data_IF_638859779684
#
_entry.id   IF_638859779684
#
_cell.length_a   1.000
_cell.length_b   1.000
_cell.length_c   1.000
_cell.angle_alpha   90.00
_cell.angle_beta   90.00
_cell.angle_gamma   90.00
#
_symmetry.space_group_name_H-M   'P 1'
#
loop_
_entity.id
_entity.type
_entity.pdbx_description
1 polymer ?
#
# COMPACT_ATOMS: atom_id res chain seq x y z
N UNK A 1 5.40 14.07 -2.45
CA UNK A 1 6.20 12.62 -2.17
C UNK A 1 7.30 12.54 -2.52
N UNK A 2 8.73 13.71 -2.94
CA UNK A 2 9.21 13.52 -4.16
C UNK A 2 10.55 12.37 -3.53
N UNK A 3 10.69 12.29 -1.92
CA UNK A 3 11.83 11.65 -1.65
C UNK A 3 11.15 10.13 -1.55
N UNK A 4 10.66 9.53 -1.25
CA UNK A 4 10.13 8.87 -1.71
C UNK A 4 10.05 7.77 -3.18
N UNK A 5 9.64 8.77 -4.09
CA UNK A 5 9.91 8.75 -5.36
C UNK A 5 11.36 8.19 -6.05
N UNK A 6 12.61 9.10 -5.26
CA UNK A 6 13.46 8.93 -5.44
C UNK A 6 14.25 7.88 -5.05
N UNK A 7 13.73 7.62 -3.83
CA UNK A 7 13.77 6.33 -3.15
C UNK A 7 13.85 5.02 -4.16
N UNK A 8 12.44 4.79 -4.54
CA UNK A 8 12.16 3.88 -5.21
C UNK A 8 12.73 3.76 -6.51
N UNK A 9 12.98 5.01 -7.19
CA UNK A 9 13.79 4.74 -8.66
C UNK A 9 15.41 4.50 -8.18
N UNK A 10 16.08 5.09 -7.05
CA UNK A 10 17.25 4.52 -6.47
C UNK A 10 17.53 2.76 -6.30
N UNK A 11 16.28 2.08 -5.57
CA UNK A 11 16.00 0.72 -5.84
C UNK A 11 16.14 0.15 -7.16
N UNK A 12 15.29 0.53 -7.83
CA UNK A 12 15.09 0.02 -9.24
C UNK A 12 16.49 0.03 -10.37
N UNK A 13 17.44 1.50 -10.20
CA UNK A 13 18.57 1.44 -10.86
C UNK A 13 19.47 0.69 -10.59
N UNK A 14 19.86 0.30 -8.55
CA UNK A 14 20.33 -0.39 -8.56
C UNK A 14 19.80 -2.03 -8.41
N UNK A 15 19.07 -2.37 -9.37
CA UNK A 15 18.63 -3.66 -9.34
C UNK A 15 18.79 -4.75 -8.17
N UNK A 16 18.07 -4.14 -7.43
CA UNK A 16 17.72 -4.99 -5.99
C UNK A 16 17.17 -6.70 -6.38
N UNK A 17 17.77 -7.24 -7.06
CA UNK A 17 16.95 -8.94 -7.39
C UNK A 17 17.89 -10.02 -6.68
N UNK A 18 17.22 -10.94 -6.54
CA UNK A 18 17.89 -12.21 -6.14
C UNK A 18 19.33 -12.62 -7.09
N UNK A 19 18.88 -12.19 -8.26
CA UNK A 19 20.47 -11.85 -8.96
C UNK A 19 21.23 -11.10 -8.63
N UNK A 20 21.35 -10.00 -8.20
CA UNK A 20 22.12 -8.80 -7.50
C UNK A 20 23.14 -9.37 -6.22
N UNK A 21 22.09 -10.20 -5.43
CA UNK A 21 21.97 -11.15 -4.52
C UNK A 21 23.56 -12.16 -4.39
N UNK A 22 23.35 -13.03 -5.49
CA UNK A 22 23.81 -13.82 -5.87
C UNK A 22 25.20 -13.50 -6.69
N UNK A 23 25.49 -12.37 -7.17
CA UNK A 23 26.35 -11.82 -7.89
C UNK A 23 27.39 -10.91 -7.04
N UNK A 24 26.74 -10.09 -6.45
CA UNK A 24 27.50 -9.14 -5.66
C UNK A 24 26.95 -8.37 -4.54
N UNK A 25 27.14 -9.39 -3.51
CA UNK A 25 26.52 -9.42 -1.78
C UNK A 25 26.87 -8.37 -1.08
N UNK A 26 27.93 -7.48 -1.66
CA UNK A 26 29.17 -6.55 -1.21
C UNK A 26 28.41 -4.70 -1.60
N UNK A 27 27.86 -5.00 -2.83
CA UNK A 27 26.55 -4.11 -3.29
C UNK A 27 25.38 -4.34 -2.93
N UNK A 28 24.65 -5.24 -3.00
CA UNK A 28 23.57 -5.45 -2.16
C UNK A 28 23.20 -4.85 -0.81
N UNK A 29 24.29 -5.17 0.05
CA UNK A 29 24.08 -4.71 1.19
C UNK A 29 24.68 -3.27 1.00
N UNK A 30 25.25 -2.40 0.73
CA UNK A 30 25.57 -1.15 0.61
C UNK A 30 23.98 -0.21 0.39
N UNK A 31 23.48 -1.25 -1.13
CA UNK A 31 21.80 -0.39 -1.03
C UNK A 31 20.90 -0.59 -0.15
N UNK A 32 21.17 -1.50 0.28
CA UNK A 32 20.15 -1.87 1.80
C UNK A 32 20.26 -0.90 2.54
N UNK A 33 21.64 -0.70 2.77
CA UNK A 33 22.02 0.64 4.07
C UNK A 33 21.76 1.51 3.88
N UNK A 34 21.66 2.06 2.28
CA UNK A 34 21.53 3.72 2.36
C UNK A 34 19.56 3.56 2.13
N UNK A 35 19.34 2.25 1.65
CA UNK A 35 17.62 2.06 1.26
C UNK A 35 17.11 2.35 3.10
N UNK A 36 17.59 2.03 3.88
CA UNK A 36 17.14 1.83 5.59
C UNK A 36 17.37 2.99 5.97
N UNK A 37 18.90 3.74 5.81
CA UNK A 37 18.46 4.94 6.15
C UNK A 37 17.30 6.18 5.70
N UNK A 38 17.68 6.09 4.55
CA UNK A 38 16.44 6.57 3.96
C UNK A 38 14.66 6.36 4.46
N UNK A 39 14.38 5.20 4.58
CA UNK A 39 13.10 4.53 5.45
C UNK A 39 12.78 5.64 6.75
N UNK A 40 13.88 5.56 7.18
CA UNK A 40 14.42 6.15 8.79
C UNK A 40 13.84 7.78 8.79
N UNK A 41 14.87 7.96 7.43
CA UNK A 41 14.59 9.52 7.24
C UNK A 41 12.78 9.90 6.78
N UNK A 42 12.71 9.17 5.39
CA UNK A 42 10.89 9.37 5.33
C UNK A 42 9.93 9.05 6.79
N UNK A 43 10.30 8.39 7.79
CA UNK A 43 9.55 8.03 8.65
C UNK A 43 9.44 9.46 9.88
N UNK A 44 10.80 10.20 9.86
CA UNK A 44 10.35 11.36 10.36
C UNK A 44 9.49 12.79 9.84
N UNK A 45 9.87 12.46 8.32
CA UNK A 45 9.04 13.65 7.49
C UNK A 45 7.75 13.57 7.56
N UNK A 46 7.43 12.11 7.72
CA UNK A 46 5.58 11.84 7.53
C UNK A 46 5.19 11.58 8.88
N UNK A 47 5.54 11.71 9.87
CA UNK A 47 5.03 11.86 11.54
C UNK A 47 4.02 12.59 11.68
N UNK A 48 4.48 14.43 11.14
CA UNK A 48 3.30 15.36 11.73
C UNK A 48 1.78 14.96 10.46
N UNK A 49 1.76 13.91 9.36
CA UNK A 49 0.92 13.64 8.93
C UNK A 49 0.25 12.49 9.53
N UNK A 50 0.97 11.29 9.47
CA UNK A 50 0.94 9.84 9.53
C UNK A 50 1.79 9.09 10.96
N UNK A 51 1.44 9.62 12.13
CA UNK A 51 1.93 9.15 13.33
C UNK A 51 1.98 7.81 13.39
N UNK A 52 1.26 7.33 13.64
CA UNK A 52 0.64 5.57 13.52
C UNK A 52 1.66 5.41 12.05
N UNK A 53 1.56 5.67 11.07
CA UNK A 53 2.44 4.60 10.23
C UNK A 53 4.25 5.25 10.66
N UNK A 54 4.58 5.76 10.73
CA UNK A 54 5.84 6.38 11.35
C UNK A 54 6.04 5.96 12.95
N UNK A 55 5.56 5.52 13.45
CA UNK A 55 5.81 4.60 14.66
C UNK A 55 5.79 3.11 13.99
N UNK A 56 5.11 2.49 13.26
CA UNK A 56 4.59 1.38 12.51
C UNK A 56 6.50 0.86 11.66
N UNK A 57 6.92 2.16 10.77
CA UNK A 57 7.94 2.35 10.40
C UNK A 57 8.99 1.72 11.50
N UNK A 58 9.13 2.68 12.16
CA UNK A 58 10.40 3.53 13.39
C UNK A 58 9.88 1.36 14.69
N UNK A 59 9.34 0.89 14.62
CA UNK A 59 8.69 -0.65 15.18
C UNK A 59 9.42 -1.50 13.78
N UNK A 60 9.64 -1.10 12.97
CA UNK A 60 9.77 -2.65 11.90
C UNK A 60 11.51 -2.42 11.98
N UNK A 61 12.08 -1.13 12.14
CA UNK A 61 13.51 -0.78 11.87
C UNK A 61 13.80 -0.95 13.53
N UNK A 62 13.54 -0.88 14.53
CA UNK A 62 13.41 -1.03 15.76
C UNK A 62 14.70 0.05 16.26
N UNK A 63 14.56 1.18 15.95
CA UNK A 63 14.83 2.87 16.12
C UNK A 63 14.28 3.68 17.14
N UNK A 64 14.53 4.49 17.64
CA UNK A 64 13.71 5.22 18.61
C UNK A 64 13.26 6.39 17.27
N UNK A 65 11.99 6.96 17.61
CA UNK A 65 11.41 7.85 16.95
C UNK A 65 12.50 9.33 17.18
N UNK A 66 12.61 9.88 15.26
CA UNK A 66 13.57 10.77 15.80
C UNK A 66 12.36 12.59 14.98
N UNK A 67 13.40 13.38 15.43
CA UNK A 67 12.65 14.82 14.97
C UNK A 67 13.65 14.56 13.73
N UNK A 68 12.79 15.31 12.35
CA UNK A 68 13.21 16.11 11.20
C UNK A 68 14.61 16.84 11.37
N UNK A 69 15.49 16.05 10.67
CA UNK A 69 16.95 16.39 11.00
C UNK A 69 17.28 17.55 10.03
N UNK A 70 17.87 18.66 10.04
CA UNK A 70 18.40 19.66 9.52
C UNK A 70 19.17 19.26 8.29
N UNK A 71 20.13 17.99 8.70
CA UNK A 71 20.91 16.91 7.32
C UNK A 71 20.88 15.47 7.62
N UNK A 72 21.04 14.81 6.45
CA UNK A 72 20.74 13.57 6.20
C UNK A 72 22.26 13.01 6.49
N UNK A 73 21.97 12.20 7.47
CA UNK A 73 23.15 11.21 8.32
C UNK A 73 23.03 9.82 8.04
N UNK A 74 23.68 8.92 7.96
CA UNK A 74 23.51 7.14 7.98
C UNK A 74 23.60 7.01 9.51
N UNK A 75 22.47 7.38 10.34
CA UNK A 75 22.13 7.22 11.67
C UNK A 75 22.22 5.33 12.18
N UNK A 76 21.49 4.59 10.77
CA UNK A 76 21.72 3.00 11.52
C UNK A 76 22.94 2.91 10.45
N UNK A 77 23.52 2.24 11.41
CA UNK A 77 25.26 1.76 11.08
C UNK A 77 25.09 -0.10 11.03
N UNK A 78 26.28 -0.92 10.34
CA UNK A 78 26.48 -1.94 9.87
C UNK A 78 26.00 -2.88 10.93
N UNK A 79 25.26 -3.70 11.47
CA UNK A 79 25.14 -4.07 12.84
C UNK A 79 23.50 -4.19 13.17
N UNK A 80 22.70 -3.34 13.13
CA UNK A 80 21.62 -3.31 13.34
C UNK A 80 20.97 -4.12 13.08
N UNK A 81 19.89 -4.90 14.27
CA UNK A 81 19.39 -5.82 13.81
C UNK A 81 17.65 -4.90 13.75
N UNK A 82 17.07 -5.64 12.03
CA UNK A 82 15.63 -5.09 12.31
C UNK A 82 14.60 -5.78 12.64
N UNK A 83 13.59 -5.54 12.77
CA UNK A 83 12.29 -5.68 13.35
C UNK A 83 11.89 -7.01 12.73
N UNK A 84 10.44 -7.47 12.87
CA UNK A 84 9.31 -8.17 11.72
C UNK A 84 9.07 -6.68 10.76
N UNK A 85 8.97 -7.16 9.56
CA UNK A 85 8.13 -6.77 8.58
C UNK A 85 6.69 -6.49 8.04
N UNK A 86 6.15 -6.10 8.32
CA UNK A 86 4.84 -5.52 8.18
C UNK A 86 4.42 -4.45 6.91
N UNK A 87 2.97 -4.57 6.34
CA UNK A 87 2.48 -4.42 5.59
C UNK A 87 2.05 -2.57 6.01
N UNK A 88 2.73 -1.80 5.88
CA UNK A 88 2.74 0.08 6.37
C UNK A 88 0.52 -0.09 5.90
N UNK A 89 0.84 -0.29 4.46
CA UNK A 89 -0.89 0.07 3.85
C UNK A 89 -1.56 -1.10 3.28
N UNK A 90 -2.31 -1.06 3.59
CA UNK A 90 -3.29 -2.41 2.81
C UNK A 90 -4.25 -1.53 1.56
N UNK A 91 -4.66 -1.94 0.84
CA UNK A 91 -5.44 -1.56 -0.28
C UNK A 91 -6.72 -1.58 -0.07
N UNK A 92 -7.29 -0.18 -0.03
CA UNK A 92 -8.81 -0.11 0.07
C UNK A 92 -9.66 -0.81 -0.90
N UNK A 93 -10.42 -1.78 -0.89
CA UNK A 93 -11.46 -2.23 -1.99
C UNK A 93 -12.55 -1.06 -2.31
N UNK A 94 -12.89 -1.21 -3.61
CA UNK A 94 -13.69 -0.49 -4.28
C UNK A 94 -15.34 -0.95 -3.87
N UNK A 95 -15.26 -2.31 -2.86
CA UNK A 95 -16.36 -2.78 -2.59
C UNK A 95 -16.24 -1.88 -1.58
N UNK A 96 -15.62 -2.14 -0.36
CA UNK A 96 -15.49 -1.28 1.07
C UNK A 96 -15.69 0.40 0.86
N UNK A 97 -15.54 0.90 -0.47
CA UNK A 97 -15.78 2.71 -0.74
C UNK A 97 -17.14 2.50 -1.17
N UNK A 98 -17.93 1.99 -1.37
CA UNK A 98 -19.70 1.53 -1.57
C UNK A 98 -20.14 1.26 -0.36
N UNK A 99 -19.56 0.58 0.33
CA UNK A 99 -20.17 0.53 1.80
C UNK A 99 -20.17 1.05 2.70
N UNK A 100 -18.90 2.27 2.47
CA UNK A 100 -18.86 3.41 3.56
C UNK A 100 -18.86 4.58 3.07
N UNK A 101 -19.47 4.97 1.80
CA UNK A 101 -20.38 5.80 0.91
C UNK A 101 -21.98 5.02 1.61
N UNK A 102 -22.61 4.52 1.45
CA UNK A 102 -23.78 4.10 1.84
C UNK A 102 -23.65 4.14 3.34
N UNK A 103 -22.76 4.23 4.41
CA UNK A 103 -23.17 3.89 5.92
C UNK A 103 -22.94 5.34 6.36
N UNK A 104 -21.89 5.85 5.28
CA UNK A 104 -21.52 7.57 5.85
C UNK A 104 -21.73 8.46 5.22
N UNK A 105 -21.88 8.56 4.01
CA UNK A 105 -22.20 9.83 3.23
C UNK A 105 -23.99 10.68 3.63
N UNK A 106 -24.25 10.40 4.56
CA UNK A 106 -25.32 11.42 4.94
C UNK A 106 -26.38 11.63 3.89
N UNK A 107 -27.55 10.99 4.06
CA UNK A 107 -28.73 11.16 3.24
C UNK A 107 -29.14 10.74 1.90
N UNK A 108 -29.21 10.14 1.11
CA UNK A 108 -30.62 9.53 1.32
C UNK A 108 -31.25 8.42 1.26
N UNK A 109 -31.89 7.51 2.62
CA UNK A 109 -32.88 6.44 2.63
C UNK A 109 -33.85 7.07 2.42
N UNK A 110 -34.62 7.44 0.88
CA UNK A 110 -36.02 7.48 0.96
C UNK A 110 -35.64 7.25 -0.92
N UNK A 111 -36.50 6.42 -1.08
CA UNK A 111 -36.53 5.67 -2.65
C UNK A 111 -35.63 5.50 -3.20
N UNK A 112 -35.08 4.16 -3.45
CA UNK A 112 -35.86 3.30 -4.96
C UNK A 112 -36.13 2.02 -4.32
N UNK A 113 -35.84 1.40 -3.41
CA UNK A 113 -36.59 -0.26 -2.88
C UNK A 113 -38.19 0.43 -3.00
N UNK A 114 -38.71 -0.31 -4.70
CA UNK A 114 -39.85 -0.37 -4.79
C UNK A 114 -40.32 -0.07 -6.56
N UNK A 115 -39.63 -0.54 -7.54
CA UNK A 115 -39.69 -0.88 -9.27
C UNK A 115 -38.58 -1.17 -9.93
N UNK A 116 -38.57 -2.51 -9.77
CA UNK A 116 -38.58 -3.58 -10.94
C UNK A 116 -38.44 -5.09 -10.56
N UNK A 117 -40.00 -5.38 -9.68
CA UNK A 117 -39.91 -6.88 -9.65
C UNK A 117 -41.66 -6.47 -10.17
N UNK A 118 -42.22 -7.27 -11.36
CA UNK A 118 -43.40 -7.60 -12.03
C UNK A 118 -44.01 -6.62 -12.88
N UNK A 119 -43.42 -6.40 -14.16
CA UNK A 119 -44.01 -7.11 -15.15
C UNK A 119 -43.78 -8.33 -16.10
N UNK A 120 -43.62 -8.77 -15.91
CA UNK A 120 -44.38 -10.26 -16.99
C UNK A 120 -45.69 -9.64 -17.35
N UNK A 121 -46.03 -9.74 -18.55
CA UNK A 121 -46.90 -10.98 -19.05
C UNK A 121 -46.59 -11.80 -20.74
N UNK A 122 -46.58 -12.65 -20.78
CA UNK A 122 -47.01 -13.70 -21.86
C UNK A 122 -46.60 -13.20 -23.26
N UNK A 123 -46.35 -14.92 -23.85
CA UNK A 123 -46.46 -15.59 -25.01
C UNK A 123 -45.52 -16.63 -24.83
N UNK A 124 -45.32 -17.73 -24.70
CA UNK A 124 -46.07 -18.74 -25.06
C UNK A 124 -45.83 -19.26 -26.90
N UNK A 125 -45.13 -19.93 -26.65
CA UNK A 125 -45.25 -20.98 -27.74
C UNK A 125 -43.75 -22.84 -27.29
N UNK A 126 -44.62 -23.49 -27.17
CA UNK A 126 -43.60 -25.08 -27.17
C UNK A 126 -43.96 -25.34 -28.62
N UNK A 127 -42.32 -26.38 -28.80
CA UNK A 127 -42.67 -27.42 -29.66
C UNK A 127 -42.51 -26.97 -31.15
N UNK A 128 -41.30 -27.76 -31.90
CA UNK A 128 -41.24 -28.19 -33.01
C UNK A 128 -39.97 -28.95 -33.77
N UNK A 129 -39.46 -30.22 -33.26
CA UNK A 129 -38.91 -31.03 -34.27
C UNK A 129 -38.55 -30.32 -35.86
N UNK A 130 -37.28 -30.65 -35.86
CA UNK A 130 -36.49 -31.94 -37.23
C UNK A 130 -36.23 -31.00 -38.57
N UNK A 131 -35.19 -31.52 -38.55
CA UNK A 131 -35.06 -31.22 -40.57
C UNK A 131 -34.75 -30.06 -40.78
N UNK A 132 -33.44 -29.32 -41.40
CA UNK A 132 -32.90 -29.65 -42.82
C UNK A 132 -31.79 -29.84 -42.91
#
# INVERSE_FOLDING_TARGET
>A
MDVSRLGNGYLQDSKLDNTLFANNPEKCASVIGVSINLIYLVSALISPYMPSTSESIVRQLNVPLRNIPDTWAMDIEAGHHLGKAEYLFTRIDTQKEQEYLNKYGGGSKTEETKKKTKKTPKGANVTESSKN
#
